data_IF_126175972132
#
_entry.id   IF_126175972132
#
_cell.length_a   1.000
_cell.length_b   1.000
_cell.length_c   1.000
_cell.angle_alpha   90.00
_cell.angle_beta   90.00
_cell.angle_gamma   90.00
#
_symmetry.space_group_name_H-M   'P 1'
#
loop_
_entity.id
_entity.type
_entity.pdbx_description
1 polymer ?
#
# COMPACT_ATOMS: atom_id res chain seq x y z
N UNK A 1 -0.45 -0.59 11.15
CA UNK A 1 -1.73 -0.82 10.11
C UNK A 1 -2.02 -2.40 10.17
N UNK A 2 -3.14 -2.46 10.43
CA UNK A 2 -3.97 -4.12 10.26
C UNK A 2 -4.18 -4.67 9.28
N UNK A 3 -5.08 -5.82 8.85
CA UNK A 3 -5.19 -6.45 7.76
C UNK A 3 -6.05 -5.82 6.91
N UNK A 4 -7.25 -5.26 7.40
CA UNK A 4 -7.86 -4.52 7.37
C UNK A 4 -8.08 -3.56 5.76
N UNK A 5 -6.90 -2.30 7.02
CA UNK A 5 -6.16 -1.24 5.95
C UNK A 5 -5.26 -1.56 4.88
N UNK A 6 -4.47 -2.72 5.12
CA UNK A 6 -3.76 -3.01 4.12
C UNK A 6 -4.46 -3.69 3.21
N UNK A 7 -5.58 -4.39 3.25
CA UNK A 7 -6.49 -4.75 1.95
C UNK A 7 -7.11 -4.07 1.33
N UNK A 8 -7.18 -2.39 1.80
CA UNK A 8 -8.23 -1.37 1.39
C UNK A 8 -6.93 -0.75 0.55
N UNK A 9 -5.58 -0.46 1.47
CA UNK A 9 -4.48 -0.23 0.32
C UNK A 9 -4.38 -0.62 -1.21
N UNK A 10 -3.92 -1.91 -0.74
CA UNK A 10 -3.91 -2.91 -1.95
C UNK A 10 -5.11 -2.65 -3.39
N UNK A 11 -6.41 -2.70 -2.39
CA UNK A 11 -7.30 -2.37 -3.39
C UNK A 11 -7.24 -1.54 -3.87
N UNK A 12 -7.37 -0.37 -3.39
CA UNK A 12 -7.28 1.59 -4.25
C UNK A 12 -5.56 0.85 -5.09
N UNK A 13 -5.02 0.49 -4.33
CA UNK A 13 -3.82 0.52 -5.32
C UNK A 13 -3.92 0.03 -6.76
N UNK A 14 -5.31 -1.05 -6.79
CA UNK A 14 -5.59 -1.86 -8.37
C UNK A 14 -6.33 -1.18 -8.70
N UNK A 15 -7.43 -0.75 -7.78
CA UNK A 15 -8.80 0.41 -8.54
C UNK A 15 -7.99 1.42 -9.16
N UNK A 16 -6.68 2.56 -8.91
CA UNK A 16 -6.11 3.28 -9.37
C UNK A 16 -5.18 2.77 -10.43
N UNK A 17 -4.71 1.75 -10.92
CA UNK A 17 -3.60 1.14 -11.38
C UNK A 17 -2.31 2.02 -11.18
N UNK A 18 -1.70 2.09 -10.53
CA UNK A 18 -0.64 2.62 -9.70
C UNK A 18 0.55 2.08 -10.71
N UNK A 19 1.75 1.95 -10.86
CA UNK A 19 2.38 1.43 -11.44
C UNK A 19 3.76 1.27 -10.57
N UNK A 20 3.96 1.69 -8.92
CA UNK A 20 4.76 2.09 -8.39
C UNK A 20 3.98 2.26 -6.88
N UNK A 21 4.85 1.07 -5.92
CA UNK A 21 4.76 1.33 -4.30
C UNK A 21 4.79 2.82 -3.95
N UNK A 22 5.79 3.57 -4.36
CA UNK A 22 5.75 5.11 -4.38
C UNK A 22 4.51 6.11 -4.39
N UNK A 23 4.33 5.35 -5.61
CA UNK A 23 3.06 6.80 -6.22
C UNK A 23 1.72 6.75 -5.18
N UNK A 24 1.65 5.25 -5.01
CA UNK A 24 0.25 4.69 -3.96
C UNK A 24 0.54 5.04 -2.69
N UNK A 25 2.13 5.27 -1.99
CA UNK A 25 2.48 5.82 -0.86
C UNK A 25 2.08 7.73 -0.87
N UNK A 26 2.66 7.94 -2.05
CA UNK A 26 2.38 9.35 -2.28
C UNK A 26 0.86 10.26 -2.32
N UNK A 27 -0.26 9.17 -2.89
CA UNK A 27 -1.55 9.49 -3.20
C UNK A 27 -2.02 9.25 -1.80
N UNK A 28 -1.22 8.54 -1.16
CA UNK A 28 -2.28 8.50 0.44
C UNK A 28 -1.88 9.25 1.63
N UNK A 29 -0.76 10.28 0.95
CA UNK A 29 -0.45 11.01 1.84
C UNK A 29 -1.10 12.49 1.56
N UNK A 30 -1.16 12.85 -0.05
CA UNK A 30 -1.36 13.90 -0.77
C UNK A 30 -2.53 13.97 -0.69
N UNK A 31 -3.57 13.24 -1.69
CA UNK A 31 -4.98 13.13 -1.85
C UNK A 31 -5.79 13.11 -0.56
N UNK A 32 -6.56 13.75 -0.63
CA UNK A 32 -7.68 14.17 0.35
C UNK A 32 -8.56 12.99 0.70
N UNK A 33 -9.26 12.38 -0.52
CA UNK A 33 -9.90 11.30 -0.31
C UNK A 33 -9.37 9.76 -0.23
N UNK A 34 -7.96 9.49 -0.21
CA UNK A 34 -7.05 8.40 -0.12
C UNK A 34 -6.75 8.91 1.79
N UNK A 35 -6.13 9.74 1.63
CA UNK A 35 -5.96 10.45 3.37
C UNK A 35 -7.18 10.17 4.14
N UNK A 36 -8.25 10.27 3.55
CA UNK A 36 -9.52 10.14 4.67
C UNK A 36 -10.16 9.15 5.12
N UNK A 37 -10.33 8.23 4.05
CA UNK A 37 -10.82 7.12 3.57
C UNK A 37 -10.14 5.53 3.54
N UNK A 38 -8.88 6.08 2.96
CA UNK A 38 -7.95 4.48 2.69
C UNK A 38 -6.11 4.54 3.65
N UNK A 39 -6.17 5.58 3.53
CA UNK A 39 -4.83 6.07 4.47
C UNK A 39 -5.31 5.32 5.66
N UNK A 40 -4.53 4.48 7.16
CA UNK A 40 -4.30 4.35 8.63
C UNK A 40 -4.52 5.63 9.29
N UNK A 41 -5.59 5.74 10.26
CA UNK A 41 -6.16 7.15 10.68
C UNK A 41 -4.58 7.94 11.62
N UNK A 42 -3.28 7.14 11.79
CA UNK A 42 -2.65 8.15 11.98
C UNK A 42 -1.72 8.26 10.86
N UNK A 43 -1.58 7.99 9.71
CA UNK A 43 -1.47 8.32 8.39
C UNK A 43 -0.37 7.06 8.23
N UNK A 44 0.24 7.06 7.00
CA UNK A 44 1.21 5.92 6.66
C UNK A 44 2.51 6.28 6.52
N UNK A 45 3.51 5.92 6.76
CA UNK A 45 5.01 5.81 6.95
C UNK A 45 5.67 4.89 5.76
N UNK A 46 6.28 5.63 4.95
CA UNK A 46 7.60 4.77 3.89
C UNK A 46 7.73 3.17 4.38
N UNK A 47 8.89 3.36 5.32
CA UNK A 47 9.40 2.36 6.00
C UNK A 47 8.13 1.70 6.66
N UNK A 48 6.97 1.56 7.39
CA UNK A 48 5.91 1.07 7.63
C UNK A 48 5.62 0.09 7.72
N UNK A 49 5.16 1.33 6.11
CA UNK A 49 4.26 0.67 4.61
C UNK A 49 5.35 -1.00 4.12
N UNK A 50 6.34 -0.35 3.78
CA UNK A 50 7.14 -1.79 3.01
C UNK A 50 7.01 -2.59 4.06
N UNK A 51 7.77 -3.12 5.50
CA UNK A 51 7.77 -3.55 6.38
C UNK A 51 6.49 -4.19 6.48
N UNK A 52 5.46 -3.64 7.01
CA UNK A 52 4.06 -4.56 7.06
C UNK A 52 3.75 -5.39 5.75
N UNK A 53 4.04 -4.89 4.61
CA UNK A 53 3.45 -5.42 2.98
C UNK A 53 4.68 -6.56 3.12
N UNK A 54 5.92 -6.39 3.33
CA UNK A 54 7.07 -7.53 3.50
C UNK A 54 6.78 -8.65 4.45
N UNK A 55 6.15 -8.36 5.71
CA UNK A 55 6.37 -9.17 6.54
C UNK A 55 4.54 -9.87 6.33
N UNK A 56 3.70 -9.74 6.04
CA UNK A 56 2.59 -9.56 5.91
C UNK A 56 1.93 -9.95 4.35
N UNK A 57 2.61 -9.86 3.68
CA UNK A 57 2.53 -9.77 2.37
C UNK A 57 2.26 -11.25 1.65
N UNK A 58 3.43 -12.33 2.40
CA UNK A 58 3.51 -13.62 2.05
C UNK A 58 2.10 -13.98 2.03
N UNK A 59 1.19 -13.76 2.97
CA UNK A 59 -0.52 -14.22 3.33
C UNK A 59 -1.24 -13.66 2.03
N UNK A 60 -0.54 -11.88 1.79
CA UNK A 60 -1.91 -11.93 0.64
C UNK A 60 -1.44 -11.84 -0.98
N UNK A 61 -0.44 -12.13 -1.50
CA UNK A 61 0.36 -12.24 -2.55
C UNK A 61 -0.67 -13.12 -3.61
N UNK A 62 -1.03 -14.77 -2.94
CA UNK A 62 -2.44 -15.12 -3.36
C UNK A 62 -3.25 -14.55 -3.89
N UNK A 63 -3.56 -13.41 -3.36
CA UNK A 63 -5.36 -12.61 -3.68
C UNK A 63 -4.51 -11.31 -4.53
N UNK A 64 -3.24 -10.51 -4.29
CA UNK A 64 -2.84 -9.87 -5.53
C UNK A 64 -1.57 -10.13 -6.10
N UNK A 65 -1.59 -10.50 -7.54
CA UNK A 65 -0.34 -10.69 -8.53
C UNK A 65 0.41 -9.24 -8.32
N UNK A 66 -0.16 -8.23 -8.30
CA UNK A 66 0.09 -6.73 -8.43
C UNK A 66 1.62 -6.96 -7.28
N UNK A 67 1.43 -7.63 -6.22
CA UNK A 67 2.53 -7.19 -4.88
C UNK A 67 3.81 -7.11 -5.55
N UNK A 68 4.62 -7.67 -6.15
CA UNK A 68 5.84 -7.60 -6.57
C UNK A 68 6.41 -6.22 -6.90
N UNK A 69 5.42 -5.74 -7.86
CA UNK A 69 5.54 -4.61 -8.10
C UNK A 69 5.92 -3.33 -7.01
N UNK A 70 4.88 -3.66 -6.40
CA UNK A 70 4.59 -2.75 -4.89
C UNK A 70 6.11 -3.10 -3.87
N UNK A 71 6.48 -4.33 -3.34
CA UNK A 71 8.10 -4.65 -3.02
C UNK A 71 8.87 -4.08 -3.69
N UNK A 72 9.54 -3.74 -4.94
CA UNK A 72 10.50 -3.53 -5.67
C UNK A 72 11.05 -2.01 -5.36
N UNK A 73 9.94 -1.01 -4.90
CA UNK A 73 10.10 -0.09 -5.01
C UNK A 73 10.92 0.62 -3.20
N UNK A 74 11.03 -0.49 -2.57
CA UNK A 74 11.77 0.27 -1.65
C UNK A 74 13.17 0.23 -1.83
N UNK A 75 13.46 -0.71 -3.24
CA UNK A 75 15.40 -0.47 -3.18
C UNK A 75 15.77 0.73 -4.28
N UNK A 76 14.97 1.43 -4.32
CA UNK A 76 14.85 2.54 -5.59
C UNK A 76 14.99 4.03 -5.17
#
# INVERSE_FOLDING_TARGET
>A
MNTEELINILTYFHLQEFSSGRDLIQALQEDDYARKFIAPANGIKRSTFFDTVNDRGLKVYHLFPEFPIICNDEQG
#
